data_IF_301033835801
#
_entry.id   IF_301033835801
#
_cell.length_a   1.000
_cell.length_b   1.000
_cell.length_c   1.000
_cell.angle_alpha   90.00
_cell.angle_beta   90.00
_cell.angle_gamma   90.00
#
_symmetry.space_group_name_H-M   'P 1'
#
loop_
_entity.id
_entity.type
_entity.pdbx_description
1 polymer ?
#
# COMPACT_ATOMS: atom_id res chain seq x y z
N UNK A 1 -4.82 -7.79 4.38
CA UNK A 1 -6.50 -7.83 4.42
C UNK A 1 -6.86 -6.83 5.60
N UNK A 2 -8.07 -6.42 4.80
CA UNK A 2 -8.66 -5.79 5.57
C UNK A 2 -9.87 -6.47 6.86
N UNK A 3 -9.40 -5.81 8.12
CA UNK A 3 -10.40 -6.12 9.18
C UNK A 3 -12.18 -6.10 9.00
N UNK A 4 -13.00 -7.09 9.22
CA UNK A 4 -14.63 -7.36 8.61
C UNK A 4 -15.09 -6.74 10.28
N UNK A 5 -15.82 -5.91 10.26
CA UNK A 5 -16.88 -6.22 11.70
C UNK A 5 -18.20 -6.66 11.12
N UNK A 6 -18.96 -7.37 11.59
CA UNK A 6 -20.00 -7.68 11.11
C UNK A 6 -21.21 -7.24 12.46
N UNK A 7 -21.89 -6.19 11.61
CA UNK A 7 -23.12 -6.19 13.18
C UNK A 7 -24.77 -6.52 12.80
N UNK A 8 -24.89 -7.16 14.15
CA UNK A 8 -26.23 -8.03 13.91
C UNK A 8 -27.18 -7.95 15.16
N UNK A 9 -28.58 -8.28 15.06
CA UNK A 9 -29.37 -8.20 15.94
C UNK A 9 -30.16 -9.68 16.02
N UNK A 10 -29.76 -10.62 15.47
CA UNK A 10 -30.84 -11.79 15.66
C UNK A 10 -30.51 -13.07 14.80
N UNK A 11 -30.69 -13.73 14.11
CA UNK A 11 -30.02 -15.70 13.60
C UNK A 11 -28.75 -15.43 12.94
N UNK A 12 -28.59 -14.19 12.61
CA UNK A 12 -26.74 -14.20 11.72
C UNK A 12 -27.06 -14.70 10.57
N UNK A 13 -28.10 -15.22 9.78
CA UNK A 13 -28.12 -16.05 8.69
C UNK A 13 -27.15 -15.62 7.53
N UNK A 14 -27.07 -14.14 6.71
CA UNK A 14 -26.43 -13.08 6.46
C UNK A 14 -24.73 -12.98 6.88
N UNK A 15 -24.47 -13.00 8.12
CA UNK A 15 -23.24 -13.49 8.68
C UNK A 15 -23.13 -14.83 8.53
N UNK A 16 -23.65 -16.14 8.50
CA UNK A 16 -23.24 -17.36 8.15
C UNK A 16 -22.59 -16.90 6.82
N UNK A 17 -23.24 -16.48 5.52
CA UNK A 17 -23.34 -16.60 4.24
C UNK A 17 -21.35 -15.97 3.94
N UNK A 18 -21.50 -14.63 4.59
CA UNK A 18 -20.23 -14.24 4.27
C UNK A 18 -18.87 -14.81 5.22
N UNK A 19 -18.97 -15.96 6.33
CA UNK A 19 -18.29 -16.57 6.96
C UNK A 19 -18.23 -17.80 6.12
N UNK A 20 -18.92 -18.67 5.26
CA UNK A 20 -19.32 -19.74 3.83
C UNK A 20 -18.06 -18.51 3.28
N UNK A 21 -18.52 -17.52 2.91
CA UNK A 21 -17.62 -17.30 1.95
C UNK A 21 -15.98 -16.95 1.99
N UNK A 22 -15.90 -16.61 3.43
CA UNK A 22 -14.44 -16.48 3.68
C UNK A 22 -13.62 -17.68 3.88
N UNK A 23 -14.57 -19.42 4.14
CA UNK A 23 -14.09 -20.58 4.08
C UNK A 23 -13.75 -20.32 2.53
N UNK A 24 -14.63 -20.11 1.66
CA UNK A 24 -14.39 -20.68 0.54
C UNK A 24 -13.72 -20.01 -0.40
N UNK A 25 -12.98 -18.97 0.05
CA UNK A 25 -11.69 -17.95 -0.52
C UNK A 25 -12.68 -17.01 -1.44
N UNK A 26 -13.94 -16.81 -0.67
CA UNK A 26 -14.41 -15.82 -1.87
C UNK A 26 -14.18 -13.86 -1.51
N UNK A 27 -13.88 -14.37 -0.24
CA UNK A 27 -13.55 -13.04 0.42
C UNK A 27 -11.69 -13.26 0.42
N UNK A 28 -11.33 -12.26 -0.26
CA UNK A 28 -9.72 -12.29 -0.76
C UNK A 28 -9.03 -11.27 0.35
N UNK A 29 -9.45 -10.05 0.07
CA UNK A 29 -9.59 -8.89 0.51
C UNK A 29 -9.75 -8.66 1.90
N UNK A 30 -10.71 -9.19 2.32
CA UNK A 30 -11.29 -9.30 3.78
C UNK A 30 -11.40 -10.29 4.87
N UNK A 31 -10.99 -10.26 6.00
CA UNK A 31 -11.38 -10.88 6.94
C UNK A 31 -12.24 -10.86 7.74
N UNK A 32 -13.31 -11.34 8.16
CA UNK A 32 -14.18 -11.47 9.65
C UNK A 32 -13.80 -11.27 10.62
N UNK A 33 -13.40 -10.16 11.37
CA UNK A 33 -12.30 -10.26 12.92
C UNK A 33 -13.10 -10.12 13.61
N UNK A 34 -14.14 -9.32 14.09
CA UNK A 34 -14.80 -9.32 15.08
C UNK A 34 -16.66 -9.27 14.57
N UNK A 35 -17.28 -9.49 15.18
CA UNK A 35 -18.96 -9.57 15.31
C UNK A 35 -19.60 -9.28 16.83
N UNK A 36 -20.37 -7.55 16.51
CA UNK A 36 -20.90 -7.12 17.28
C UNK A 36 -22.63 -6.94 17.20
N UNK A 37 -23.03 -7.34 18.25
CA UNK A 37 -24.33 -7.70 18.79
C UNK A 37 -25.36 -6.72 19.64
N UNK A 38 -26.34 -6.24 18.64
CA UNK A 38 -27.12 -5.43 19.72
C UNK A 38 -28.05 -6.14 20.48
N UNK A 39 -27.93 -7.40 20.83
CA UNK A 39 -28.86 -8.26 21.35
C UNK A 39 -27.86 -9.47 22.20
N UNK A 40 -27.77 -9.61 23.59
CA UNK A 40 -26.64 -10.47 23.73
C UNK A 40 -27.32 -12.23 23.31
N UNK A 41 -28.74 -12.40 23.16
CA UNK A 41 -29.33 -13.42 22.90
C UNK A 41 -29.00 -13.95 21.45
N UNK A 42 -28.82 -12.95 20.52
CA UNK A 42 -28.54 -13.36 19.18
C UNK A 42 -27.95 -14.46 18.97
N UNK A 43 -28.75 -15.82 18.15
CA UNK A 43 -27.70 -16.53 17.52
C UNK A 43 -27.05 -16.50 16.43
N UNK A 44 -26.75 -15.55 15.86
CA UNK A 44 -25.67 -14.91 15.56
C UNK A 44 -24.38 -14.91 15.86
N UNK A 45 -23.99 -14.88 17.65
CA UNK A 45 -23.27 -14.71 18.43
C UNK A 45 -22.80 -15.99 18.18
N UNK A 46 -23.50 -17.52 18.38
CA UNK A 46 -23.36 -18.70 18.67
C UNK A 46 -22.86 -19.03 17.06
N UNK A 47 -23.27 -18.52 16.27
CA UNK A 47 -22.27 -18.60 14.67
C UNK A 47 -20.99 -18.06 14.58
N UNK A 48 -21.23 -17.11 15.10
CA UNK A 48 -19.29 -16.52 15.37
C UNK A 48 -18.48 -17.66 15.67
N UNK A 49 -18.71 -17.37 17.27
CA UNK A 49 -17.80 -18.34 18.09
C UNK A 49 -17.88 -20.02 17.56
N UNK A 50 -18.25 -20.60 16.70
CA UNK A 50 -18.36 -21.68 16.56
C UNK A 50 -17.05 -21.50 15.39
N UNK A 51 -16.74 -20.55 14.93
CA UNK A 51 -16.00 -20.16 13.61
C UNK A 51 -14.57 -19.28 14.22
N UNK A 52 -14.39 -19.51 15.74
CA UNK A 52 -13.20 -18.76 15.81
C UNK A 52 -13.54 -17.32 15.84
N UNK A 53 -14.28 -16.56 15.28
CA UNK A 53 -14.80 -15.20 15.32
C UNK A 53 -14.92 -14.40 16.83
N UNK A 54 -13.87 -13.36 17.34
CA UNK A 54 -14.48 -12.23 18.91
C UNK A 54 -15.87 -12.14 18.24
N UNK A 55 -16.46 -12.08 19.35
CA UNK A 55 -17.52 -11.61 19.45
C UNK A 55 -18.15 -10.73 20.58
N UNK A 56 -18.64 -9.25 20.66
CA UNK A 56 -19.11 -8.72 21.65
C UNK A 56 -20.18 -8.25 21.79
N UNK A 57 -21.01 -7.68 22.60
CA UNK A 57 -22.08 -7.33 22.60
C UNK A 57 -22.17 -5.70 22.95
N UNK A 58 -23.09 -4.71 22.61
CA UNK A 58 -23.60 -3.33 23.31
C UNK A 58 -25.09 -3.18 22.62
N UNK A 59 -25.75 -3.54 23.80
CA UNK A 59 -27.20 -3.15 23.78
C UNK A 59 -27.48 -1.93 24.09
N UNK A 60 -28.44 -1.54 23.20
CA UNK A 60 -28.95 -0.30 22.41
C UNK A 60 -29.87 0.30 24.26
N UNK A 61 -30.44 -0.62 24.81
CA UNK A 61 -31.41 -0.38 25.90
C UNK A 61 -30.55 -0.69 27.47
N UNK A 62 -29.31 -0.46 27.88
CA UNK A 62 -28.62 -0.52 28.64
C UNK A 62 -27.38 0.84 28.80
N UNK A 63 -27.83 1.55 27.63
CA UNK A 63 -27.31 2.75 27.12
C UNK A 63 -28.13 3.99 27.88
N UNK A 64 -27.88 4.95 28.23
CA UNK A 64 -28.28 5.99 28.97
C UNK A 64 -29.50 6.94 27.93
N UNK A 65 -28.03 7.12 26.74
CA UNK A 65 -28.97 7.23 25.35
C UNK A 65 -28.44 7.22 24.12
N UNK A 66 -28.89 7.47 22.96
CA UNK A 66 -28.22 7.28 21.19
C UNK A 66 -26.52 7.57 21.12
N UNK A 67 -26.24 8.28 22.60
CA UNK A 67 -25.05 8.90 21.65
C UNK A 67 -23.89 8.10 22.87
N UNK A 68 -24.50 7.30 23.92
CA UNK A 68 -23.50 6.51 24.49
C UNK A 68 -23.39 5.48 24.05
N UNK A 69 -24.57 4.77 23.18
CA UNK A 69 -24.59 3.44 22.52
C UNK A 69 -23.65 3.89 21.02
N UNK A 70 -23.94 4.69 20.56
CA UNK A 70 -22.79 5.00 19.29
C UNK A 70 -21.56 5.26 19.52
N UNK A 71 -20.97 5.73 20.97
CA UNK A 71 -19.55 5.60 21.46
C UNK A 71 -19.04 4.41 21.83
N UNK A 72 -20.31 3.39 22.73
CA UNK A 72 -19.56 2.19 22.77
C UNK A 72 -19.56 1.48 21.27
N UNK A 73 -20.49 1.43 20.34
CA UNK A 73 -20.41 0.66 19.20
C UNK A 73 -18.88 1.28 18.36
N UNK A 74 -18.90 1.91 18.41
CA UNK A 74 -17.29 3.08 17.97
C UNK A 74 -16.14 3.14 18.52
N UNK A 75 -15.89 2.87 19.62
CA UNK A 75 -15.34 2.29 20.82
C UNK A 75 -14.57 0.70 20.54
N UNK A 76 -15.92 -0.27 19.98
CA UNK A 76 -15.50 -1.54 19.85
C UNK A 76 -14.90 -1.80 18.64
N UNK A 77 -15.59 -1.22 17.49
CA UNK A 77 -14.95 -0.99 16.16
C UNK A 77 -13.37 -0.94 16.25
N UNK A 78 -12.98 0.13 16.51
CA UNK A 78 -11.15 1.24 16.54
C UNK A 78 -10.75 0.18 17.57
N UNK A 79 -10.85 -0.09 18.80
CA UNK A 79 -10.37 -1.57 19.95
C UNK A 79 -9.39 -2.81 19.26
N UNK A 80 -10.71 -2.99 17.98
CA UNK A 80 -10.40 -4.03 17.18
C UNK A 80 -9.58 -4.07 15.76
N UNK A 81 -9.67 -3.01 15.33
CA UNK A 81 -8.56 -2.10 14.84
C UNK A 81 -9.69 -2.75 13.17
N UNK A 82 -10.54 -2.09 13.17
CA UNK A 82 -12.05 -2.72 12.05
C UNK A 82 -11.66 -1.70 11.15
N UNK A 83 -11.63 -2.04 9.96
CA UNK A 83 -11.61 -1.31 8.70
C UNK A 83 -12.89 -1.23 7.69
N UNK A 84 -13.97 -1.97 7.33
CA UNK A 84 -15.23 -1.86 7.11
C UNK A 84 -16.00 -2.65 8.36
N UNK A 85 -17.16 -2.20 8.26
CA UNK A 85 -18.12 -2.15 9.06
C UNK A 85 -19.33 -2.67 8.23
N UNK A 86 -19.95 -3.86 8.64
CA UNK A 86 -21.24 -4.77 7.18
C UNK A 86 -22.30 -4.99 8.80
N UNK A 87 -23.82 -4.11 8.35
CA UNK A 87 -24.84 -4.45 9.11
C UNK A 87 -25.43 -5.74 8.37
N UNK A 88 -26.01 -6.63 8.90
CA UNK A 88 -26.36 -7.83 8.31
C UNK A 88 -27.50 -8.45 9.72
N UNK A 89 -28.53 -7.23 9.03
CA UNK A 89 -29.71 -7.52 10.19
C UNK A 89 -29.63 -6.56 11.23
N UNK A 90 -28.96 -5.73 11.50
CA UNK A 90 -28.39 -5.21 12.70
C UNK A 90 -29.87 -4.09 12.69
N UNK A 91 -30.65 -3.80 14.18
CA UNK A 91 -31.86 -3.07 13.86
C UNK A 91 -31.62 -1.54 14.66
N UNK A 92 -30.74 -0.99 15.36
CA UNK A 92 -30.62 0.48 15.71
C UNK A 92 -29.38 0.70 14.91
N UNK A 93 -30.19 2.18 14.71
CA UNK A 93 -30.26 3.28 13.38
C UNK A 93 -28.15 3.76 14.45
N UNK A 94 -27.16 3.51 13.37
CA UNK A 94 -25.83 3.80 13.97
C UNK A 94 -26.07 5.65 13.92
N UNK A 95 -25.64 6.23 14.59
CA UNK A 95 -25.58 7.90 14.61
C UNK A 95 -24.13 8.21 13.63
N UNK A 96 -24.18 9.70 13.73
CA UNK A 96 -23.27 10.45 13.20
C UNK A 96 -21.90 10.14 13.02
N UNK A 97 -21.03 9.84 14.54
CA UNK A 97 -19.84 9.40 15.28
C UNK A 97 -19.35 8.17 14.50
N UNK A 98 -20.01 6.96 14.11
CA UNK A 98 -19.65 6.18 13.45
C UNK A 98 -19.52 6.46 12.31
N UNK A 99 -20.75 6.58 11.17
CA UNK A 99 -20.74 7.23 10.35
C UNK A 99 -19.68 8.03 9.81
N UNK A 100 -19.10 9.08 10.35
CA UNK A 100 -18.58 9.91 10.05
C UNK A 100 -16.69 9.07 9.98
N UNK A 101 -16.71 8.21 11.12
CA UNK A 101 -14.97 7.70 11.43
C UNK A 101 -14.93 6.84 10.31
N UNK A 102 -16.55 5.64 9.55
CA UNK A 102 -16.37 4.64 8.81
C UNK A 102 -17.06 5.33 7.43
N UNK A 103 -16.73 6.60 7.14
CA UNK A 103 -17.27 7.44 5.74
C UNK A 103 -16.98 6.34 4.44
N UNK A 104 -18.06 6.02 3.81
CA UNK A 104 -18.30 5.06 2.74
C UNK A 104 -17.14 3.80 3.35
N UNK A 105 -17.31 3.40 4.22
CA UNK A 105 -16.74 1.91 4.51
C UNK A 105 -18.04 0.78 5.74
N UNK A 106 -19.53 1.58 5.71
CA UNK A 106 -20.45 1.11 6.59
C UNK A 106 -21.21 0.79 5.31
N UNK A 107 -21.93 -1.16 5.04
CA UNK A 107 -22.63 -1.62 4.69
C UNK A 107 -23.88 -2.13 4.73
N UNK A 108 -24.69 -1.99 3.91
CA UNK A 108 -25.76 -2.87 4.70
C UNK A 108 -26.49 -3.34 3.70
N UNK A 109 -26.86 -4.46 4.22
CA UNK A 109 -27.75 -5.38 3.42
C UNK A 109 -29.59 -5.08 3.47
N UNK A 110 -30.18 -4.67 2.72
CA UNK A 110 -31.35 -4.01 2.59
C UNK A 110 -32.72 -5.52 1.81
N UNK A 111 -33.75 -6.04 2.43
CA UNK A 111 -34.33 -6.86 2.20
C UNK A 111 -35.57 -6.44 1.08
N UNK A 112 -35.44 -5.27 0.30
CA UNK A 112 -36.09 -5.00 -1.24
C UNK A 112 -34.99 -4.26 -2.25
N UNK A 113 -35.83 -4.03 -3.22
CA UNK A 113 -35.17 -3.25 -4.36
C UNK A 113 -35.67 -1.79 -3.43
N UNK A 114 -34.47 -1.24 -3.03
CA UNK A 114 -34.51 0.59 -2.92
C UNK A 114 -34.52 0.98 -4.17
N UNK A 115 -35.29 1.84 -4.44
CA UNK A 115 -36.41 2.78 -3.32
C UNK A 115 -37.28 2.29 -2.61
N UNK A 116 -37.88 1.07 -3.19
CA UNK A 116 -39.24 0.37 -2.90
C UNK A 116 -39.18 -0.46 -1.80
N UNK A 117 -40.21 -0.09 -0.93
CA UNK A 117 -40.05 -1.07 0.20
C UNK A 117 -39.10 -0.73 1.83
N UNK A 118 -38.33 0.46 1.95
CA UNK A 118 -37.43 0.79 3.00
C UNK A 118 -37.53 2.02 3.68
N UNK A 119 -36.49 2.30 4.62
CA UNK A 119 -36.89 3.01 5.20
C UNK A 119 -37.11 2.75 6.78
N UNK A 120 -37.59 3.80 7.47
CA UNK A 120 -38.57 3.83 8.78
C UNK A 120 -39.87 2.92 8.71
N UNK A 121 -39.84 1.70 9.81
CA UNK A 121 -40.73 0.77 9.65
C UNK A 121 -40.52 -0.27 8.43
N UNK A 122 -39.96 -0.77 7.60
CA UNK A 122 -39.54 -1.53 6.68
C UNK A 122 -38.42 -2.29 7.32
N UNK A 123 -38.77 -3.37 7.95
CA UNK A 123 -37.60 -4.09 8.86
C UNK A 123 -38.06 -5.37 8.60
N UNK A 124 -37.20 -6.54 9.41
CA UNK A 124 -37.72 -8.05 8.94
C UNK A 124 -38.59 -8.59 8.10
N UNK A 125 -39.21 -9.14 8.87
CA UNK A 125 -40.64 -9.68 7.83
C UNK A 125 -41.78 -8.55 7.37
N UNK A 126 -41.68 -7.29 7.96
CA UNK A 126 -42.42 -5.86 7.61
C UNK A 126 -42.39 -5.62 6.10
N UNK A 127 -41.24 -5.84 5.31
CA UNK A 127 -40.90 -5.36 3.94
C UNK A 127 -42.02 -6.58 3.11
N UNK A 128 -41.25 -7.59 3.81
CA UNK A 128 -42.07 -9.23 2.62
C UNK A 128 -43.72 -8.65 2.34
N UNK A 129 -44.10 -8.79 4.02
CA UNK A 129 -45.89 -8.33 4.24
C UNK A 129 -46.02 -6.80 3.43
N UNK A 130 -45.31 -5.67 3.48
CA UNK A 130 -45.11 -4.50 2.60
C UNK A 130 -45.71 -4.77 1.04
N UNK A 131 -44.82 -6.03 0.30
CA UNK A 131 -44.19 -6.21 -1.05
C UNK A 131 -45.44 -7.18 -1.44
N UNK A 132 -46.00 -8.43 -0.82
CA UNK A 132 -46.99 -8.92 -0.81
C UNK A 132 -48.70 -8.14 -0.43
N UNK A 133 -48.74 -7.36 0.49
CA UNK A 133 -49.91 -6.56 0.31
C UNK A 133 -49.63 -5.80 -0.84
N UNK A 134 -49.17 -5.19 -1.29
CA UNK A 134 -49.08 -3.90 -2.60
C UNK A 134 -49.39 -5.09 -3.73
N UNK A 135 -48.98 -5.95 -4.12
CA UNK A 135 -49.13 -7.39 -5.32
C UNK A 135 -48.00 -7.24 -6.02
N UNK A 136 -47.06 -6.67 -5.66
CA UNK A 136 -45.69 -6.69 -6.82
C UNK A 136 -45.25 -7.88 -7.06
N UNK A 137 -44.69 -8.07 -8.56
CA UNK A 137 -44.62 -9.65 -9.08
C UNK A 137 -43.14 -9.75 -8.70
N UNK A 138 -42.36 -8.58 -8.21
CA UNK A 138 -40.47 -9.11 -8.37
C UNK A 138 -40.71 -7.61 -6.68
N UNK A 139 -39.44 -8.51 -6.12
CA UNK A 139 -38.84 -7.71 -5.18
C UNK A 139 -37.21 -8.18 -5.15
N UNK A 140 -36.88 -7.93 -4.31
CA UNK A 140 -35.40 -8.43 -4.36
C UNK A 140 -34.64 -8.50 -2.51
N UNK A 141 -33.02 -7.85 -2.63
CA UNK A 141 -32.16 -7.19 -1.70
C UNK A 141 -31.27 -6.53 -2.60
N UNK A 142 -31.32 -5.36 -1.73
CA UNK A 142 -30.11 -4.29 -1.93
C UNK A 142 -29.17 -4.37 -0.99
N UNK A 143 -27.88 -3.84 -1.83
CA UNK A 143 -26.51 -3.60 -0.32
C UNK A 143 -26.21 -2.00 -1.12
N UNK A 144 -25.86 -1.35 0.19
CA UNK A 144 -25.65 0.13 0.04
C UNK A 144 -24.68 0.08 0.83
N UNK A 145 -24.02 1.89 0.74
CA UNK A 145 -23.81 2.08 1.51
C UNK A 145 -24.45 2.89 2.65
N UNK A 146 -24.30 2.83 3.86
CA UNK A 146 -24.57 3.81 5.01
C UNK A 146 -24.34 4.91 5.21
N UNK A 147 -25.50 5.45 4.93
CA UNK A 147 -25.03 7.11 5.39
C UNK A 147 -26.40 7.65 6.95
N UNK A 148 -26.15 9.12 6.95
CA UNK A 148 -27.20 9.43 7.80
C UNK A 148 -28.70 9.49 7.93
N UNK A 149 -28.47 8.83 6.49
CA UNK A 149 -30.52 8.95 6.27
C UNK A 149 -30.83 7.02 5.80
N UNK A 150 -31.82 6.30 6.71
CA UNK A 150 -32.00 4.97 6.48
C UNK A 150 -32.30 4.40 5.19
N UNK A 151 -31.52 3.74 4.75
CA UNK A 151 -31.40 3.08 3.66
C UNK A 151 -31.64 3.93 2.22
N UNK A 152 -30.71 4.94 2.33
CA UNK A 152 -30.75 5.77 1.24
C UNK A 152 -29.24 6.14 0.54
N UNK A 153 -28.70 5.42 1.02
CA UNK A 153 -27.25 5.58 0.72
C UNK A 153 -26.64 4.96 -0.87
N UNK A 154 -25.91 5.15 -1.77
CA UNK A 154 -25.51 4.71 -2.95
C UNK A 154 -25.60 3.32 -2.68
N UNK A 155 -26.24 2.88 -3.87
CA UNK A 155 -26.49 1.11 -3.82
C UNK A 155 -25.50 0.72 -4.49
N UNK A 156 -24.38 -0.66 -4.41
CA UNK A 156 -23.78 -1.03 -4.50
C UNK A 156 -23.56 -2.56 -5.35
N UNK A 157 -25.03 -2.64 -5.12
CA UNK A 157 -25.30 -3.93 -6.09
C UNK A 157 -27.03 -4.09 -5.52
N UNK A 158 -27.44 -5.03 -6.62
CA UNK A 158 -29.08 -5.17 -6.12
C UNK A 158 -29.74 -6.52 -6.57
N UNK A 159 -29.98 -7.59 -6.36
CA UNK A 159 -30.68 -8.54 -7.30
C UNK A 159 -31.88 -8.65 -7.24
N UNK A 160 -32.77 -8.83 -8.09
CA UNK A 160 -34.37 -8.94 -7.95
C UNK A 160 -34.48 -10.69 -7.47
N UNK A 161 -35.70 -10.79 -7.09
CA UNK A 161 -36.24 -12.49 -6.69
C UNK A 161 -38.14 -11.89 -7.52
N UNK A 162 -38.25 -13.49 -7.82
CA UNK A 162 -40.02 -12.96 -8.44
C UNK A 162 -40.68 -13.72 -7.02
N UNK A 163 -41.91 -12.96 -6.60
CA UNK A 163 -42.95 -12.99 -5.87
C UNK A 163 -43.58 -13.80 -6.54
N UNK A 164 -44.10 -15.34 -5.98
CA UNK A 164 -44.81 -16.67 -6.46
C UNK A 164 -45.94 -16.33 -6.34
N UNK A 165 -47.25 -16.79 -7.08
CA UNK A 165 -48.95 -16.55 -6.63
C UNK A 165 -48.84 -17.78 -5.33
N UNK A 166 -49.16 -17.27 -3.93
CA UNK A 166 -49.06 -17.66 -2.77
C UNK A 166 -48.34 -17.81 -1.52
N UNK A 167 -47.51 -16.57 -2.03
CA UNK A 167 -46.47 -16.67 -1.08
C UNK A 167 -46.45 -16.23 0.07
N UNK A 168 -46.50 -16.63 1.25
CA UNK A 168 -46.05 -16.05 2.66
C UNK A 168 -45.23 -14.97 2.86
N UNK A 169 -45.36 -14.46 3.95
CA UNK A 169 -43.98 -13.25 4.05
C UNK A 169 -42.80 -14.07 4.54
N UNK A 170 -42.87 -15.35 5.28
CA UNK A 170 -41.70 -16.34 5.75
C UNK A 170 -41.38 -16.55 4.57
N UNK A 171 -42.22 -17.38 3.51
CA UNK A 171 -41.43 -18.01 1.65
C UNK A 171 -40.97 -17.26 1.18
N UNK A 172 -41.39 -16.07 1.17
CA UNK A 172 -40.67 -14.81 0.56
C UNK A 172 -39.56 -14.55 0.79
N UNK A 173 -39.44 -14.39 2.25
CA UNK A 173 -38.62 -13.70 3.22
C UNK A 173 -37.03 -15.17 2.51
N UNK A 174 -37.71 -15.77 2.87
CA UNK A 174 -36.60 -17.24 2.47
C UNK A 174 -36.00 -16.96 1.11
N UNK A 175 -36.92 -17.06 0.41
CA UNK A 175 -36.48 -17.05 -0.97
C UNK A 175 -35.30 -15.70 -1.31
N UNK A 176 -36.17 -14.28 -0.56
CA UNK A 176 -34.96 -13.23 -0.84
C UNK A 176 -33.13 -13.48 -0.30
N UNK A 177 -33.44 -14.18 0.79
CA UNK A 177 -32.30 -14.83 1.48
C UNK A 177 -31.55 -15.59 0.48
N UNK A 178 -32.06 -16.84 0.13
CA UNK A 178 -31.42 -17.58 -0.71
C UNK A 178 -30.81 -17.06 -1.80
N UNK A 179 -31.98 -16.53 -2.44
CA UNK A 179 -31.58 -16.13 -4.28
C UNK A 179 -30.96 -14.72 -4.29
N UNK A 180 -31.23 -14.00 -3.30
CA UNK A 180 -30.54 -12.39 -3.17
C UNK A 180 -29.45 -12.24 -2.04
N UNK A 181 -29.56 -12.05 -0.76
CA UNK A 181 -28.81 -11.62 0.20
C UNK A 181 -27.56 -12.47 0.07
N UNK A 182 -27.83 -13.87 0.56
CA UNK A 182 -26.56 -14.75 0.14
C UNK A 182 -25.27 -14.76 -0.66
N UNK A 183 -26.18 -14.23 -2.18
CA UNK A 183 -25.43 -14.06 -2.94
C UNK A 183 -24.45 -13.20 -3.15
N UNK A 184 -25.89 -11.26 -3.31
CA UNK A 184 -24.64 -10.48 -3.08
C UNK A 184 -23.78 -9.33 -2.02
N UNK A 185 -24.54 -10.07 -1.21
CA UNK A 185 -23.94 -9.15 0.08
C UNK A 185 -22.22 -9.85 0.41
N UNK A 186 -21.59 -11.06 0.14
CA UNK A 186 -20.36 -11.55 0.13
C UNK A 186 -19.65 -10.68 -0.85
N UNK A 187 -20.27 -10.63 -2.44
CA UNK A 187 -20.04 -9.96 -3.31
C UNK A 187 -19.51 -8.61 -3.23
N UNK A 188 -20.75 -7.90 -2.66
CA UNK A 188 -20.35 -6.39 -2.24
C UNK A 188 -19.39 -6.01 -1.39
N UNK A 189 -19.48 -7.15 -0.12
CA UNK A 189 -18.37 -6.94 1.10
C UNK A 189 -16.58 -7.15 0.57
N UNK A 190 -16.78 -8.30 -0.64
CA UNK A 190 -15.06 -8.22 -1.61
C UNK A 190 -14.79 -7.24 -2.30
N UNK A 191 -15.83 -6.70 -2.86
CA UNK A 191 -15.55 -5.48 -3.80
C UNK A 191 -15.31 -4.58 -3.31
N UNK A 192 -15.72 -4.11 -2.14
CA UNK A 192 -15.14 -2.91 -1.32
C UNK A 192 -14.12 -2.96 -0.82
N UNK A 193 -13.90 -4.04 -0.43
CA UNK A 193 -12.50 -4.57 0.46
C UNK A 193 -11.20 -4.20 -0.67
N UNK A 194 -11.54 -4.85 -2.26
CA UNK A 194 -10.62 -5.13 -2.68
C UNK A 194 -10.36 -3.38 -2.97
N UNK A 195 -11.41 -2.70 -3.32
CA UNK A 195 -11.32 -1.10 -3.32
C UNK A 195 -10.84 -0.26 -2.79
N UNK A 196 -10.96 -0.96 -1.77
CA UNK A 196 -10.70 0.04 -0.26
C UNK A 196 -9.27 -0.21 0.29
N UNK A 197 -8.70 -1.75 -0.17
CA UNK A 197 -6.95 -1.83 -0.17
C UNK A 197 -6.54 -1.12 -1.67
N UNK A 198 -7.35 -0.80 -2.74
CA UNK A 198 -6.38 0.12 -3.94
C UNK A 198 -6.50 1.48 -3.39
N UNK A 199 -7.38 2.06 -3.24
CA UNK A 199 -7.74 3.53 -2.03
C UNK A 199 -6.81 3.93 -1.08
N UNK A 200 -6.84 2.94 -0.75
CA UNK A 200 -5.53 3.14 1.34
C UNK A 200 -3.98 3.01 0.51
N UNK A 201 -4.03 4.15 0.21
CA UNK A 201 -2.38 4.53 -0.19
C UNK A 201 -1.70 4.47 0.89
N UNK A 202 -1.79 3.37 1.81
CA UNK A 202 -0.96 2.94 2.54
C UNK A 202 0.28 3.00 1.61
N UNK A 203 1.41 3.34 1.58
CA UNK A 203 2.52 3.05 0.48
C UNK A 203 3.08 1.49 1.07
N UNK A 204 2.63 0.40 0.49
CA UNK A 204 2.60 -0.82 0.39
C UNK A 204 4.15 -0.47 0.58
N UNK A 205 4.90 -0.79 1.94
CA UNK A 205 6.32 -0.55 2.23
C UNK A 205 6.90 -2.57 2.66
N UNK A 206 7.49 -2.19 1.25
CA UNK A 206 7.70 -3.76 1.03
C UNK A 206 9.33 -3.74 1.18
N UNK A 207 9.86 -5.33 1.35
CA UNK A 207 11.41 -5.27 1.65
C UNK A 207 11.91 -5.19 0.26
N UNK A 208 13.18 -4.90 0.18
CA UNK A 208 14.07 -4.86 -0.96
C UNK A 208 14.21 -6.38 -1.71
N UNK A 209 14.39 -7.25 -0.64
CA UNK A 209 14.30 -8.91 -1.60
C UNK A 209 13.03 -9.12 -2.29
N UNK A 210 12.09 -8.18 -2.07
CA UNK A 210 10.38 -8.49 -2.60
C UNK A 210 10.62 -7.91 -3.96
N UNK A 211 11.05 -6.76 -3.89
CA UNK A 211 11.18 -5.86 -5.29
C UNK A 211 12.47 -6.37 -6.33
N UNK A 212 13.39 -7.09 -5.34
CA UNK A 212 14.74 -7.16 -6.41
C UNK A 212 14.33 -8.30 -6.87
N UNK A 213 14.38 -9.70 -6.29
CA UNK A 213 13.91 -11.08 -6.96
C UNK A 213 12.77 -10.84 -7.99
N UNK A 214 12.01 -10.06 -8.21
CA UNK A 214 11.08 -9.72 -9.09
C UNK A 214 11.74 -9.17 -10.22
N UNK A 215 12.70 -8.38 -10.05
CA UNK A 215 12.75 -7.73 -11.55
C UNK A 215 14.51 -7.93 -11.59
N UNK A 216 14.48 -8.86 -12.83
CA UNK A 216 16.08 -9.58 -13.14
C UNK A 216 16.74 -8.07 -13.77
N UNK A 217 16.65 -6.74 -13.91
CA UNK A 217 17.62 -5.89 -14.17
C UNK A 217 17.07 -4.55 -13.72
N UNK A 218 17.22 -4.11 -12.52
CA UNK A 218 16.49 -3.05 -12.38
C UNK A 218 18.12 -1.53 -12.35
N UNK A 219 18.93 -2.54 -13.06
CA UNK A 219 20.53 -1.24 -13.24
C UNK A 219 21.33 -0.56 -12.54
N UNK A 220 21.43 -0.08 -12.08
CA UNK A 220 21.91 1.12 -10.97
C UNK A 220 20.27 1.58 -9.83
N UNK A 221 20.83 1.31 -8.58
CA UNK A 221 19.61 1.80 -7.65
C UNK A 221 20.19 2.63 -6.49
N UNK A 222 19.40 3.25 -5.66
CA UNK A 222 20.00 4.33 -4.77
C UNK A 222 18.65 3.94 -3.79
N UNK A 223 18.93 3.33 -2.59
CA UNK A 223 18.20 3.42 -1.40
C UNK A 223 19.08 4.94 -0.15
N UNK A 224 17.48 5.38 0.35
CA UNK A 224 17.93 6.52 1.33
C UNK A 224 16.50 6.17 2.75
N UNK A 225 17.19 6.50 3.58
CA UNK A 225 16.25 6.24 5.05
C UNK A 225 16.65 6.34 6.11
N UNK A 226 15.61 5.95 7.28
CA UNK A 226 16.47 5.94 8.46
C UNK A 226 15.39 4.69 8.89
N UNK A 227 16.80 3.76 10.22
CA UNK A 227 16.39 2.59 10.70
C UNK A 227 15.50 2.59 11.67
N UNK A 228 15.14 1.80 12.12
CA UNK A 228 13.88 2.03 13.36
C UNK A 228 14.09 2.41 14.43
N UNK A 229 15.50 2.66 15.42
CA UNK A 229 15.59 3.43 16.35
C UNK A 229 15.78 4.42 16.29
N UNK A 230 15.37 4.90 14.82
CA UNK A 230 15.78 6.72 15.04
C UNK A 230 17.16 7.53 14.69
N UNK A 231 18.38 6.08 14.95
CA UNK A 231 19.88 6.86 15.38
C UNK A 231 20.57 7.08 14.15
N UNK A 232 20.38 6.18 12.66
CA UNK A 232 20.93 6.36 11.49
C UNK A 232 20.87 6.31 10.49
N UNK A 233 20.96 7.75 9.63
CA UNK A 233 20.49 7.11 8.27
C UNK A 233 21.13 6.60 7.24
N UNK A 234 20.46 5.64 7.14
CA UNK A 234 20.88 4.83 5.42
C UNK A 234 21.09 5.02 4.63
N UNK A 235 22.20 5.04 3.10
CA UNK A 235 22.32 4.68 2.32
C UNK A 235 22.87 3.45 1.78
N UNK A 236 21.89 3.16 0.14
CA UNK A 236 22.48 2.16 -0.02
C UNK A 236 22.55 2.58 -1.58
N UNK A 237 24.17 2.19 -2.72
CA UNK A 237 24.08 2.05 -3.89
C UNK A 237 24.79 0.94 -4.48
N UNK A 238 24.17 0.61 -5.79
CA UNK A 238 24.74 -0.73 -6.39
C UNK A 238 24.52 -0.57 -7.81
N UNK A 239 25.60 -1.07 -8.59
CA UNK A 239 25.55 -1.31 -10.02
C UNK A 239 25.20 -2.67 -10.01
N UNK A 240 24.23 -3.05 -11.25
CA UNK A 240 24.27 -4.15 -11.77
C UNK A 240 24.60 -3.81 -13.57
N UNK A 241 25.20 -4.65 -13.75
CA UNK A 241 25.68 -4.69 -15.43
C UNK A 241 25.20 -6.00 -16.62
N UNK A 242 25.44 -5.87 -17.72
CA UNK A 242 25.35 -6.76 -18.83
C UNK A 242 26.27 -6.84 -20.06
N UNK A 243 26.99 -5.97 -20.10
CA UNK A 243 28.14 -5.56 -20.88
C UNK A 243 29.41 -5.84 -19.87
N UNK A 244 30.58 -5.87 -21.17
CA UNK A 244 32.01 -6.54 -20.26
C UNK A 244 32.02 -5.13 -19.85
N UNK A 245 32.43 -4.00 -20.32
CA UNK A 245 32.21 -2.31 -19.48
C UNK A 245 31.95 -2.76 -18.14
N UNK A 246 30.23 -2.76 -18.60
CA UNK A 246 29.50 -2.53 -17.23
C UNK A 246 29.75 -3.13 -15.67
N UNK A 247 30.06 -4.59 -16.02
CA UNK A 247 30.46 -5.62 -15.35
C UNK A 247 31.74 -5.58 -14.60
N UNK A 248 32.39 -4.90 -15.77
CA UNK A 248 34.04 -4.45 -15.19
C UNK A 248 34.70 -3.66 -13.99
N UNK A 249 33.52 -2.90 -13.32
CA UNK A 249 33.11 -2.30 -12.63
C UNK A 249 33.32 -2.62 -10.75
N UNK A 250 34.41 -1.76 -10.08
CA UNK A 250 34.14 -2.02 -8.58
C UNK A 250 34.48 -0.66 -7.65
N UNK A 251 34.01 -0.41 -6.29
CA UNK A 251 33.74 0.49 -5.36
C UNK A 251 35.36 0.48 -4.81
N UNK A 252 35.67 1.74 -4.74
CA UNK A 252 36.91 1.95 -3.96
C UNK A 252 36.60 2.90 -3.28
N UNK A 253 37.56 3.17 -2.02
CA UNK A 253 37.25 4.13 -0.78
C UNK A 253 37.95 5.74 -1.90
N UNK A 254 37.33 6.43 -1.92
CA UNK A 254 37.95 7.73 -2.03
C UNK A 254 37.07 8.88 -1.23
N UNK A 255 38.50 8.96 -0.11
CA UNK A 255 37.91 10.23 0.90
C UNK A 255 37.13 9.67 1.87
N UNK A 256 35.46 10.60 2.08
CA UNK A 256 34.45 10.19 2.49
C UNK A 256 33.76 9.54 1.84
N UNK A 257 33.80 9.09 0.26
CA UNK A 257 33.23 8.95 -0.73
C UNK A 257 33.71 7.32 -1.02
N UNK A 258 33.25 7.48 -2.04
CA UNK A 258 33.83 6.26 -3.23
C UNK A 258 33.78 6.25 -4.67
N UNK A 259 34.30 6.13 -5.56
CA UNK A 259 34.96 6.12 -6.62
C UNK A 259 34.65 4.75 -7.32
N UNK A 260 34.36 4.88 -8.63
CA UNK A 260 34.58 3.57 -9.34
C UNK A 260 35.63 3.54 -9.96
N UNK A 261 36.15 2.12 -10.30
CA UNK A 261 37.45 1.90 -11.39
C UNK A 261 36.86 0.43 -11.53
N UNK A 262 37.37 0.62 -12.79
CA UNK A 262 38.18 -0.47 -13.83
C UNK A 262 38.62 -2.19 -13.10
N UNK A 263 37.91 -3.01 -12.59
CA UNK A 263 38.47 -4.34 -12.48
C UNK A 263 40.11 -4.66 -13.28
N UNK A 264 39.89 -4.53 -14.32
CA UNK A 264 40.89 -4.72 -15.84
C UNK A 264 40.81 -3.84 -16.91
N UNK A 265 41.59 -3.11 -16.67
CA UNK A 265 41.99 -1.58 -17.30
C UNK A 265 41.78 -2.00 -18.61
N UNK A 266 42.48 -2.86 -18.93
CA UNK A 266 42.12 -3.48 -20.11
C UNK A 266 40.78 -3.61 -21.58
N UNK A 267 39.65 -4.22 -20.16
CA UNK A 267 38.44 -4.39 -21.03
C UNK A 267 38.16 -2.99 -20.74
N UNK A 268 38.11 -2.30 -20.70
CA UNK A 268 37.08 -0.66 -20.88
C UNK A 268 37.50 0.10 -22.00
N UNK A 269 36.30 0.34 -22.48
CA UNK A 269 36.26 0.94 -24.02
C UNK A 269 36.13 2.39 -23.78
N UNK A 270 35.12 3.16 -22.46
CA UNK A 270 34.94 4.41 -22.24
C UNK A 270 35.44 4.52 -20.94
N UNK A 271 35.98 5.36 -20.55
CA UNK A 271 36.25 5.62 -19.20
C UNK A 271 35.10 6.87 -18.43
N UNK A 272 35.07 7.33 -19.30
CA UNK A 272 33.95 8.55 -18.93
C UNK A 272 32.76 7.88 -18.17
N UNK A 273 32.14 6.60 -18.76
CA UNK A 273 30.97 6.10 -18.21
C UNK A 273 31.35 5.24 -17.14
N UNK A 274 32.64 4.90 -16.98
CA UNK A 274 33.53 3.80 -15.98
C UNK A 274 33.91 4.80 -14.66
N UNK A 275 34.23 5.78 -14.86
CA UNK A 275 35.60 6.16 -13.53
C UNK A 275 34.55 7.76 -13.25
N UNK A 276 33.85 7.57 -12.09
CA UNK A 276 33.41 8.71 -11.66
C UNK A 276 33.06 8.66 -10.08
N UNK A 277 32.77 9.76 -9.24
CA UNK A 277 32.17 9.18 -7.65
C UNK A 277 31.04 9.24 -7.58
N UNK A 278 30.31 7.89 -7.22
CA UNK A 278 29.39 7.62 -6.78
C UNK A 278 28.88 8.50 -5.55
N UNK A 279 29.46 8.40 -4.39
CA UNK A 279 29.38 8.96 -3.21
C UNK A 279 30.37 10.37 -2.93
N UNK A 280 29.80 11.59 -2.40
CA UNK A 280 30.53 12.34 -2.18
C UNK A 280 29.96 13.06 -1.14
N UNK A 281 30.68 13.47 0.19
CA UNK A 281 30.21 14.16 1.47
C UNK A 281 30.75 15.71 1.26
N UNK A 282 29.99 16.53 1.80
CA UNK A 282 30.05 17.85 2.00
C UNK A 282 29.36 18.02 3.56
N UNK A 283 30.26 18.38 4.49
CA UNK A 283 29.49 18.58 5.39
C UNK A 283 28.78 17.45 6.36
N UNK A 284 27.42 18.08 6.29
CA UNK A 284 26.31 17.57 6.64
C UNK A 284 25.22 16.76 5.22
N UNK A 285 25.81 16.76 4.35
CA UNK A 285 25.84 16.42 3.11
C UNK A 285 26.23 15.29 2.82
N UNK A 286 25.47 14.09 2.04
CA UNK A 286 26.18 13.12 1.86
C UNK A 286 25.19 12.94 0.18
N UNK A 287 25.65 12.76 -0.74
CA UNK A 287 25.31 12.81 -2.40
C UNK A 287 25.42 11.30 -2.65
N UNK A 288 25.13 10.67 -3.69
CA UNK A 288 25.01 9.53 -3.75
C UNK A 288 24.42 9.71 -5.38
N UNK A 289 24.75 9.17 -6.64
CA UNK A 289 24.50 9.44 -8.19
C UNK A 289 24.69 8.30 -8.66
N UNK A 290 24.21 7.55 -9.94
CA UNK A 290 24.91 6.56 -10.70
C UNK A 290 26.03 7.43 -11.83
N UNK A 291 26.59 8.65 -11.61
CA UNK A 291 27.56 9.24 -13.15
C UNK A 291 28.26 10.63 -12.45
N UNK A 292 28.46 11.17 -13.33
CA UNK A 292 29.45 12.26 -12.78
C UNK A 292 28.46 13.43 -12.47
N UNK A 293 27.30 13.52 -12.20
CA UNK A 293 25.85 13.98 -11.87
C UNK A 293 26.49 14.66 -10.47
N UNK A 294 27.03 13.42 -9.56
CA UNK A 294 27.78 13.86 -7.90
C UNK A 294 28.47 15.11 -8.21
N UNK A 295 29.60 15.09 -8.94
CA UNK A 295 30.61 16.35 -9.02
C UNK A 295 29.65 17.70 -8.86
N UNK A 296 28.60 17.82 -10.46
CA UNK A 296 28.04 18.76 -10.03
C UNK A 296 27.23 18.88 -9.08
N UNK A 297 26.30 17.96 -8.58
CA UNK A 297 25.74 18.49 -7.24
C UNK A 297 26.65 19.01 -5.96
N UNK A 298 28.03 18.40 -5.91
CA UNK A 298 28.72 18.50 -5.00
C UNK A 298 29.38 20.10 -4.92
N UNK A 299 29.60 20.69 -6.33
CA UNK A 299 30.18 22.07 -6.52
C UNK A 299 29.01 23.25 -6.07
N UNK A 300 27.64 22.75 -6.90
CA UNK A 300 26.49 23.60 -6.62
C UNK A 300 26.19 23.64 -5.24
N UNK A 301 26.31 22.84 -4.65
CA UNK A 301 25.85 22.79 -3.05
C UNK A 301 26.93 23.34 -2.22
N UNK A 302 28.16 23.27 -2.63
CA UNK A 302 29.21 24.26 -2.32
C UNK A 302 29.41 25.59 -2.30
N UNK A 303 28.27 26.22 -3.67
CA UNK A 303 28.59 27.44 -4.37
C UNK A 303 27.29 27.91 -3.73
N UNK A 304 26.75 27.32 -2.67
CA UNK A 304 25.61 27.63 -2.12
C UNK A 304 24.11 27.30 -3.32
N UNK A 305 24.37 26.62 -4.01
CA UNK A 305 23.34 26.67 -5.13
C UNK A 305 22.11 25.38 -4.14
N UNK A 306 21.01 24.39 -5.15
CA UNK A 306 20.20 24.02 -4.80
C UNK A 306 21.06 22.35 -5.68
N UNK A 307 20.07 21.38 -4.97
CA UNK A 307 20.11 20.05 -5.71
C UNK A 307 19.84 20.02 -7.12
N UNK A 308 18.38 20.71 -7.11
CA UNK A 308 17.81 21.19 -8.46
C UNK A 308 18.45 21.87 -9.31
N UNK A 309 19.08 22.87 -9.10
CA UNK A 309 19.43 24.01 -9.89
C UNK A 309 20.81 23.00 -10.10
N UNK A 310 21.43 22.14 -9.70
CA UNK A 310 22.07 21.19 -10.14
C UNK A 310 21.91 20.52 -11.11
N UNK A 311 20.87 19.32 -11.46
CA UNK A 311 20.41 18.87 -12.12
C UNK A 311 19.69 19.23 -13.00
N UNK A 312 19.23 20.48 -12.82
CA UNK A 312 18.53 21.45 -14.17
C UNK A 312 19.55 21.06 -15.32
N UNK A 313 20.89 21.30 -15.34
CA UNK A 313 22.27 21.58 -15.76
C UNK A 313 22.10 19.95 -16.97
N UNK A 314 21.54 19.07 -16.07
CA UNK A 314 21.84 17.66 -16.67
C UNK A 314 20.62 17.00 -17.36
N UNK A 315 21.15 16.14 -17.77
CA UNK A 315 20.45 15.39 -18.62
C UNK A 315 20.45 13.42 -18.29
N UNK A 316 19.75 12.50 -19.22
CA UNK A 316 20.15 11.54 -18.90
C UNK A 316 21.17 10.70 -19.66
N UNK A 317 22.30 9.95 -19.32
CA UNK A 317 23.21 9.23 -20.00
C UNK A 317 23.37 9.65 -21.66
N UNK A 318 24.29 9.56 -22.64
CA UNK A 318 24.13 9.68 -23.62
C UNK A 318 24.74 8.31 -24.49
N UNK A 319 24.14 7.01 -24.25
CA UNK A 319 24.41 5.56 -24.09
C UNK A 319 23.29 5.46 -25.13
N UNK A 320 22.84 5.87 -26.21
CA UNK A 320 21.92 5.28 -27.08
C UNK A 320 22.07 3.56 -27.57
N UNK A 321 20.83 3.23 -27.29
CA UNK A 321 19.39 3.26 -27.07
C UNK A 321 18.90 3.19 -26.17
N UNK A 322 19.64 3.15 -24.81
CA UNK A 322 19.03 3.30 -23.92
C UNK A 322 19.06 4.35 -23.32
N UNK A 323 19.14 5.20 -22.98
CA UNK A 323 19.54 6.17 -22.86
C UNK A 323 19.26 6.47 -21.34
N UNK A 324 20.42 5.96 -20.31
CA UNK A 324 20.35 5.21 -19.12
C UNK A 324 19.76 6.58 -18.08
N UNK A 325 18.67 6.28 -17.28
CA UNK A 325 18.58 7.62 -16.45
C UNK A 325 19.26 7.79 -15.77
N UNK A 326 19.16 9.01 -15.25
CA UNK A 326 20.47 9.69 -13.80
C UNK A 326 19.19 9.50 -12.69
N UNK A 327 19.95 9.07 -12.03
CA UNK A 327 18.87 8.93 -10.41
C UNK A 327 20.47 9.32 -9.69
N UNK A 328 19.84 10.01 -8.69
CA UNK A 328 20.38 10.80 -7.62
C UNK A 328 20.13 11.12 -6.23
N UNK A 329 20.75 11.11 -5.73
CA UNK A 329 20.30 11.14 -3.84
C UNK A 329 21.05 12.34 -3.04
N UNK A 330 20.70 12.64 -2.18
CA UNK A 330 20.85 13.76 -1.44
C UNK A 330 20.43 13.55 0.02
N UNK A 331 21.27 13.22 0.97
CA UNK A 331 20.96 13.10 1.97
C UNK A 331 21.60 14.62 3.21
N UNK A 332 20.62 15.19 4.01
CA UNK A 332 20.81 16.21 4.54
C UNK A 332 21.02 15.87 6.48
N UNK A 333 22.19 14.96 6.87
CA UNK A 333 21.97 14.94 8.50
C UNK A 333 21.42 15.43 9.37
N UNK A 334 21.56 16.59 8.78
CA UNK A 334 21.24 17.91 9.99
C UNK A 334 19.87 18.10 10.39
N UNK A 335 19.33 18.18 8.73
CA UNK A 335 17.98 18.77 8.60
C UNK A 335 17.15 17.19 8.88
N UNK A 336 17.97 16.28 8.84
CA UNK A 336 17.31 15.06 9.02
C UNK A 336 16.02 14.68 7.83
N UNK A 337 17.09 15.01 6.59
CA UNK A 337 15.80 15.09 5.59
C UNK A 337 16.25 13.94 4.67
N UNK A 338 15.99 13.68 3.21
CA UNK A 338 16.70 13.61 2.44
C UNK A 338 15.80 14.01 0.60
N UNK A 339 16.50 13.58 -0.29
CA UNK A 339 16.15 14.12 -1.82
C UNK A 339 16.33 12.83 -2.51
N UNK A 340 15.50 12.69 -3.76
CA UNK A 340 15.59 11.58 -4.45
C UNK A 340 15.29 12.02 -6.33
N UNK A 341 16.08 12.07 -7.11
CA UNK A 341 15.78 12.21 -8.24
C UNK A 341 15.86 11.20 -9.37
N UNK A 342 15.28 11.61 -10.58
CA UNK A 342 15.58 10.74 -12.04
C UNK A 342 15.08 11.92 -12.85
N UNK A 343 16.12 11.52 -13.92
CA UNK A 343 16.45 12.05 -15.20
C UNK A 343 16.50 11.26 -16.02
N UNK A 344 15.38 11.03 -17.17
CA UNK A 344 14.74 9.92 -18.27
C UNK A 344 14.52 11.20 -19.35
N UNK A 345 14.93 10.17 -20.75
CA UNK A 345 14.27 10.53 -21.71
C UNK A 345 12.89 10.43 -22.11
N UNK A 346 12.27 11.21 -22.69
CA UNK A 346 10.76 11.04 -22.84
C UNK A 346 10.55 10.04 -24.16
N UNK A 347 10.04 8.62 -23.37
CA UNK A 347 9.59 7.52 -24.27
C UNK A 347 10.59 7.52 -25.76
N UNK A 348 11.88 7.59 -24.84
CA UNK A 348 12.99 6.94 -25.45
C UNK A 348 13.62 8.47 -26.54
N UNK A 349 13.07 10.06 -26.51
CA UNK A 349 13.42 10.88 -26.89
C UNK A 349 14.87 11.73 -27.10
N UNK A 350 15.75 11.41 -27.90
CA UNK A 350 17.07 12.41 -27.49
C UNK A 350 16.48 13.93 -26.93
N UNK A 351 15.88 14.20 -27.33
CA UNK A 351 15.60 15.64 -27.40
C UNK A 351 14.54 15.91 -26.55
N UNK A 352 14.21 14.77 -25.68
CA UNK A 352 13.14 15.72 -24.35
C UNK A 352 13.49 14.89 -23.30
N UNK A 353 13.76 15.63 -22.13
CA UNK A 353 14.77 14.96 -20.93
C UNK A 353 12.96 15.23 -19.80
N UNK A 354 13.05 14.82 -19.44
CA UNK A 354 12.15 14.81 -18.01
C UNK A 354 12.87 14.43 -16.73
N UNK A 355 12.41 15.67 -15.94
CA UNK A 355 13.12 15.54 -14.46
C UNK A 355 12.07 15.49 -13.51
N UNK A 356 12.14 14.73 -12.57
CA UNK A 356 11.32 14.07 -11.04
C UNK A 356 12.52 14.42 -10.40
N UNK A 357 11.91 14.92 -9.21
CA UNK A 357 11.94 15.50 -7.86
C UNK A 357 11.29 14.90 -6.91
N UNK A 358 11.86 14.07 -5.64
CA UNK A 358 11.01 13.50 -4.94
C UNK A 358 11.91 13.81 -2.94
N UNK A 359 11.01 15.03 -1.79
CA UNK A 359 11.31 15.39 -1.36
C UNK A 359 10.92 14.87 -0.22
N UNK A 360 11.41 14.26 0.75
CA UNK A 360 11.10 13.44 2.22
C UNK A 360 11.64 14.15 3.42
N UNK A 361 10.69 14.72 3.96
CA UNK A 361 11.05 15.37 4.68
C UNK A 361 10.50 14.73 6.40
N UNK A 362 11.71 14.82 7.63
CA UNK A 362 10.48 14.17 8.66
C UNK A 362 10.36 12.56 8.27
N UNK A 363 11.24 11.89 7.80
CA UNK A 363 11.10 10.30 7.26
C UNK A 363 11.24 9.61 8.26
N UNK A 364 10.40 8.50 8.32
CA UNK A 364 9.29 7.20 9.42
C UNK A 364 10.68 6.85 9.60
N UNK A 365 11.00 6.40 11.16
CA UNK A 365 11.46 5.49 11.37
C UNK A 365 11.72 4.11 10.70
N UNK A 366 12.52 3.14 10.25
CA UNK A 366 12.57 2.07 9.39
C UNK A 366 12.33 2.03 8.30
N UNK A 367 11.80 3.28 7.78
CA UNK A 367 11.20 3.33 6.29
C UNK A 367 12.29 3.70 5.32
N UNK A 368 12.64 3.50 4.63
CA UNK A 368 13.46 4.27 3.60
C UNK A 368 12.79 4.78 2.00
N UNK A 369 13.70 5.05 1.03
CA UNK A 369 12.91 5.25 -0.29
C UNK A 369 13.78 4.57 -1.52
N UNK A 370 13.17 3.53 -2.36
CA UNK A 370 14.10 3.10 -3.12
C UNK A 370 13.84 3.97 -4.69
N UNK A 371 14.96 3.99 -5.73
CA UNK A 371 14.83 4.44 -6.76
C UNK A 371 16.00 3.60 -7.67
N UNK A 372 15.49 3.09 -8.99
CA UNK A 372 16.68 2.71 -9.76
C UNK A 372 16.36 3.12 -11.03
N UNK A 373 17.34 2.63 -12.26
CA UNK A 373 17.56 3.25 -13.36
C UNK A 373 16.20 2.71 -14.79
N UNK A 374 16.05 1.45 -13.93
CA UNK A 374 15.12 0.63 -15.22
C UNK A 374 14.02 -0.12 -14.45
N UNK A 375 12.63 -0.12 -15.23
CA UNK A 375 11.87 -0.60 -14.48
C UNK A 375 12.31 -1.98 -14.47
N UNK A 376 12.26 -2.81 -15.84
CA UNK A 376 12.49 -4.16 -15.65
C UNK A 376 13.30 -4.09 -17.22
N UNK A 377 14.01 -5.60 -17.11
CA UNK A 377 14.58 -5.75 -18.30
C UNK A 377 13.79 -5.62 -19.68
N UNK A 378 14.60 -5.28 -20.38
CA UNK A 378 14.20 -5.04 -22.36
C UNK A 378 15.25 -4.85 -23.49
N UNK A 379 14.81 -4.43 -24.52
CA UNK A 379 15.40 -3.83 -25.81
C UNK A 379 15.30 -2.88 -26.53
N UNK A 380 15.06 -1.45 -26.04
CA UNK A 380 15.74 -0.98 -25.02
C UNK A 380 15.25 -0.97 -23.89
N UNK A 381 16.40 -0.64 -22.97
CA UNK A 381 15.72 -0.98 -21.57
C UNK A 381 14.82 0.00 -21.02
N UNK A 382 13.67 -0.16 -20.41
CA UNK A 382 12.39 0.41 -20.50
C UNK A 382 12.99 1.30 -18.77
N UNK A 383 12.58 2.75 -18.49
CA UNK A 383 13.27 3.93 -17.68
C UNK A 383 12.31 3.43 -16.45
N UNK A 384 12.75 3.58 -15.05
CA UNK A 384 11.80 3.56 -14.32
C UNK A 384 10.52 4.26 -14.92
N UNK A 385 9.72 3.93 -13.64
CA UNK A 385 8.60 5.12 -13.50
C UNK A 385 7.42 4.94 -12.43
N UNK A 386 7.14 6.15 -12.14
CA UNK A 386 6.26 6.31 -10.79
C UNK A 386 7.19 6.87 -9.83
N UNK A 387 6.55 6.94 -8.46
CA UNK A 387 7.45 7.18 -7.20
C UNK A 387 8.48 6.55 -6.67
N UNK A 388 9.53 6.94 -6.35
CA UNK A 388 10.35 5.56 -5.28
C UNK A 388 9.52 5.02 -4.44
N UNK A 389 10.01 3.92 -4.22
CA UNK A 389 9.47 2.89 -3.72
C UNK A 389 9.88 2.89 -2.21
N UNK A 390 8.72 3.07 -1.26
CA UNK A 390 8.76 2.24 0.27
C UNK A 390 9.42 1.30 0.36
N UNK A 391 10.54 1.19 0.95
CA UNK A 391 11.32 0.23 1.72
C UNK A 391 11.55 0.07 2.75
N UNK A 392 11.52 -1.37 3.77
CA UNK A 392 11.75 -1.65 5.19
C UNK A 392 13.12 -1.08 5.17
N UNK A 393 13.68 -0.94 6.58
CA UNK A 393 14.95 -0.65 6.82
C UNK A 393 15.63 -1.31 7.78
N UNK A 394 16.77 -2.65 8.13
CA UNK A 394 17.03 -2.87 9.17
C UNK A 394 17.65 -1.72 10.07
N UNK A 395 17.95 -2.45 11.49
CA UNK A 395 18.71 -1.81 11.96
C UNK A 395 20.46 -2.11 12.19
N UNK A 396 20.49 -3.54 11.47
CA UNK A 396 21.95 -4.32 10.90
C UNK A 396 22.49 -3.51 9.71
N UNK A 397 23.44 -3.07 9.43
CA UNK A 397 23.81 -2.86 8.48
C UNK A 397 24.06 -4.26 7.56
N UNK A 398 25.04 -5.12 8.30
CA UNK A 398 25.33 -6.51 8.03
C UNK A 398 24.47 -7.22 7.38
N UNK A 399 23.31 -7.54 8.10
CA UNK A 399 21.47 -7.77 7.72
C UNK A 399 21.54 -7.14 6.63
N UNK A 400 21.09 -6.36 6.34
CA UNK A 400 20.79 -5.23 5.18
C UNK A 400 21.57 -5.46 3.80
N UNK A 401 22.92 -5.49 4.29
CA UNK A 401 23.80 -5.47 3.52
C UNK A 401 23.46 -7.25 2.55
N UNK A 402 23.71 -7.94 3.29
CA UNK A 402 23.33 -9.62 2.60
C UNK A 402 22.26 -9.62 1.93
N UNK A 403 20.73 -8.99 2.34
CA UNK A 403 19.61 -8.84 2.05
C UNK A 403 19.74 -8.58 0.29
N UNK A 404 20.25 -7.00 0.42
CA UNK A 404 20.00 -6.81 -0.76
C UNK A 404 21.53 -6.94 -1.42
N UNK A 405 22.64 -7.92 -1.60
CA UNK A 405 23.13 -8.43 -2.34
C UNK A 405 22.96 -9.69 -2.73
N UNK A 406 22.05 -10.25 -1.85
CA UNK A 406 21.73 -11.77 -2.16
C UNK A 406 20.28 -11.79 -3.05
N UNK A 407 19.66 -10.88 -3.08
CA UNK A 407 18.51 -10.41 -3.83
C UNK A 407 18.94 -10.02 -5.31
N UNK A 408 20.00 -9.38 -5.52
CA UNK A 408 20.12 -9.01 -7.24
C UNK A 408 20.76 -10.08 -7.38
N UNK A 409 20.13 -10.08 -8.91
CA UNK A 409 20.44 -10.69 -9.80
C UNK A 409 22.02 -11.63 -9.92
N UNK A 410 22.05 -12.98 -9.68
CA UNK A 410 23.88 -12.94 -9.34
C UNK A 410 24.68 -12.87 -10.67
N UNK A 411 24.28 -12.98 -11.85
CA UNK A 411 24.58 -12.52 -13.28
C UNK A 411 24.88 -11.68 -13.35
N UNK A 412 24.03 -10.55 -13.03
CA UNK A 412 24.50 -8.93 -13.64
C UNK A 412 24.68 -8.00 -12.82
N UNK A 413 25.23 -8.43 -11.16
CA UNK A 413 25.37 -8.29 -9.98
C UNK A 413 26.95 -7.73 -10.55
N UNK A 414 27.26 -6.22 -9.86
CA UNK A 414 28.56 -5.51 -9.85
C UNK A 414 29.49 -5.30 -8.44
N UNK A 415 28.79 -4.27 -7.79
CA UNK A 415 29.00 -3.61 -7.11
C UNK A 415 28.20 -3.13 -5.45
N UNK A 416 28.08 -3.19 -4.35
CA UNK A 416 27.24 -3.01 -3.19
C UNK A 416 28.38 -1.89 -2.15
N UNK A 417 27.40 -0.53 -2.63
CA UNK A 417 27.73 0.23 -1.27
C UNK A 417 26.55 0.18 -0.21
N UNK A 418 26.80 0.16 1.43
CA UNK A 418 25.68 0.41 2.04
C UNK A 418 26.47 1.42 3.29
N UNK A 419 25.91 2.14 4.10
CA UNK A 419 26.30 3.21 5.12
C UNK A 419 25.13 3.65 6.02
N UNK A 420 26.07 3.52 7.09
CA UNK A 420 25.21 4.18 8.17
C UNK A 420 25.46 5.23 8.84
N UNK A 421 25.18 6.33 9.20
CA UNK A 421 25.80 7.49 9.42
C UNK A 421 24.52 7.42 10.68
N UNK A 422 25.43 8.09 11.61
CA UNK A 422 24.75 8.06 13.16
C UNK A 422 23.93 9.49 12.98
N UNK A 423 22.91 9.73 13.01
CA UNK A 423 22.56 10.98 13.03
C UNK A 423 22.55 12.72 13.66
N UNK A 424 23.30 11.78 15.29
CA UNK A 424 23.64 12.74 16.26
C UNK A 424 24.93 13.41 16.14
N UNK A 425 25.86 12.02 15.88
CA UNK A 425 28.05 12.22 15.81
C UNK A 425 28.36 12.77 14.25
N UNK A 426 27.58 12.01 13.52
CA UNK A 426 28.30 12.09 12.27
C UNK A 426 29.10 10.73 11.86
N UNK A 427 29.35 10.21 12.78
CA UNK A 427 30.23 8.65 12.70
C UNK A 427 29.33 7.74 12.06
N UNK A 428 30.08 6.92 10.72
CA UNK A 428 29.58 6.42 10.08
C UNK A 428 30.34 5.05 10.18
N UNK A 429 29.58 3.87 9.59
CA UNK A 429 30.23 2.39 9.42
C UNK A 429 29.75 2.37 7.57
N UNK A 430 30.56 1.79 6.73
CA UNK A 430 30.44 1.36 5.29
C UNK A 430 30.46 -0.27 5.61
N UNK A 431 29.87 -0.34 4.25
CA UNK A 431 30.52 -1.94 3.76
C UNK A 431 30.35 -2.03 2.22
N UNK A 432 31.47 -2.06 1.95
CA UNK A 432 31.46 -2.52 0.01
C UNK A 432 32.10 -3.74 -0.47
N UNK A 433 30.82 -4.10 -1.46
CA UNK A 433 31.24 -5.81 -1.93
C UNK A 433 31.35 -5.08 -3.86
N UNK A 434 32.05 -6.33 -4.08
CA UNK A 434 32.31 -5.83 -5.40
C UNK A 434 32.56 -7.57 -5.73
N UNK A 435 32.39 -8.03 -6.98
CA UNK A 435 31.68 -9.35 -7.54
C UNK A 435 33.02 -9.89 -7.78
N UNK A 436 34.02 -8.98 -8.48
CA UNK A 436 35.20 -8.84 -8.91
C UNK A 436 36.40 -8.37 -8.03
N UNK A 437 36.26 -8.24 -6.83
CA UNK A 437 37.20 -8.28 -5.70
C UNK A 437 38.19 -9.31 -5.52
#
# INVERSE_FOLDING_TARGET
MLNIAVLISGNGTNLQALIDAEKSGKLTFGKITLVVSSNKDACGLTRALKHGIKTEVVEKKTCVNDDEFDKLVLTKLLENNIDIVVLAGFLPILGQQVINQFERRIINIHPSLIPSFCGPGFYGLKVHQAALKKGVKITGATVHFVNEIPDDGEIIMQKAVPVLDGDTPETLQKRVMEEAEWKILPEAVELICKEYSQKDNRIEIKTLPEILKNNSYPGRGIVIGITPDSKHAVIAYFIMGRSINSRNRVFVEDGEGIRTEAHDPSKMTDPSLIIYSPVQVLGDYTIVTNGDQTDTIYDYINAGKTFEQALNTRSFEPDEPNFTPRISGLLNRNERNYKLSILKSNNGNPKSTLRFYFNYQNPLPGQGHFIHTYKKDGSPLPSFEGEPIAVLIDNDIDVFTCEIWDSLDFENKVSLFVRYINLSSGEYITRIINKNA
#
